data_IF_995296425134
#
_entry.id   IF_995296425134
#
_cell.length_a   1.000
_cell.length_b   1.000
_cell.length_c   1.000
_cell.angle_alpha   90.00
_cell.angle_beta   90.00
_cell.angle_gamma   90.00
#
_symmetry.space_group_name_H-M   'P 1'
#
loop_
_entity.id
_entity.type
_entity.pdbx_description
1 polymer ?
#
# COMPACT_ATOMS: atom_id res chain seq x y z
N UNK A 1 -22.80 19.57 -2.54
CA UNK A 1 -23.24 18.19 -1.77
C UNK A 1 -22.08 16.95 -2.45
N UNK A 2 -21.55 16.68 -1.13
CA UNK A 2 -20.38 15.62 -0.97
C UNK A 2 -20.82 14.35 -1.61
N UNK A 3 -20.31 14.02 -2.61
CA UNK A 3 -20.73 12.99 -3.25
C UNK A 3 -20.08 11.88 -2.16
N UNK A 4 -20.55 10.61 -1.64
CA UNK A 4 -20.36 9.54 -0.91
C UNK A 4 -19.74 8.59 -1.97
N UNK A 5 -18.50 8.54 -1.82
CA UNK A 5 -18.08 7.61 -2.56
C UNK A 5 -18.63 6.07 -2.59
N UNK A 6 -19.18 5.21 -2.97
CA UNK A 6 -19.24 3.78 -2.28
C UNK A 6 -17.99 3.31 -2.50
N UNK A 7 -17.79 2.34 -1.77
CA UNK A 7 -16.77 1.34 -1.44
C UNK A 7 -15.82 0.61 -3.28
N UNK A 8 -15.26 1.44 -3.86
CA UNK A 8 -14.83 0.60 -5.13
C UNK A 8 -13.86 -0.01 -4.71
N UNK A 9 -13.85 -1.42 -4.71
CA UNK A 9 -12.72 -2.54 -4.73
C UNK A 9 -12.07 -2.45 -5.89
N UNK A 10 -10.61 -2.80 -5.72
CA UNK A 10 -9.39 -2.70 -6.84
C UNK A 10 -9.64 -3.94 -7.85
N UNK A 11 -9.75 -3.28 -8.62
CA UNK A 11 -9.51 -4.52 -10.09
C UNK A 11 -8.20 -5.00 -10.20
N UNK A 12 -7.77 -5.95 -11.14
CA UNK A 12 -6.63 -6.21 -10.94
C UNK A 12 -5.74 -5.62 -12.34
N UNK A 13 -6.34 -4.94 -13.31
CA UNK A 13 -6.35 -4.00 -13.91
C UNK A 13 -5.52 -2.49 -13.26
N UNK A 14 -6.32 -2.13 -12.17
CA UNK A 14 -5.83 -1.21 -11.20
C UNK A 14 -4.61 -1.23 -10.46
N UNK A 15 -4.38 -2.41 -10.11
CA UNK A 15 -3.41 -2.65 -9.21
C UNK A 15 -2.15 -3.18 -10.43
N UNK A 16 -2.16 -3.07 -11.77
CA UNK A 16 -1.34 -3.60 -12.78
C UNK A 16 -1.01 -2.01 -13.08
N UNK A 17 -1.69 -1.53 -12.94
CA UNK A 17 -1.10 0.17 -13.80
C UNK A 17 -0.25 0.86 -12.15
N UNK A 18 -1.02 0.80 -11.10
CA UNK A 18 -0.56 1.13 -9.95
C UNK A 18 1.09 0.59 -9.63
N UNK A 19 1.68 -0.58 -10.08
CA UNK A 19 3.07 -0.99 -10.04
C UNK A 19 3.20 -1.08 -11.25
N UNK A 20 3.04 -0.86 -12.28
CA UNK A 20 3.58 -0.15 -12.92
C UNK A 20 4.27 1.62 -13.17
N UNK A 21 3.44 2.27 -12.79
CA UNK A 21 3.49 3.88 -12.34
C UNK A 21 4.30 3.85 -11.18
N UNK A 22 4.65 2.87 -10.12
CA UNK A 22 5.12 2.54 -9.27
C UNK A 22 6.64 2.81 -9.39
N UNK A 23 7.09 1.23 -9.83
CA UNK A 23 7.61 0.59 -10.42
C UNK A 23 8.70 2.05 -11.43
N UNK A 24 8.21 2.57 -11.97
CA UNK A 24 8.46 4.09 -12.99
C UNK A 24 9.10 5.01 -12.12
N UNK A 25 8.46 5.48 -11.08
CA UNK A 25 8.63 6.72 -10.40
C UNK A 25 9.93 6.25 -9.53
N UNK A 26 10.01 4.93 -9.42
CA UNK A 26 11.25 4.82 -8.13
C UNK A 26 12.49 4.00 -9.12
N UNK A 27 12.43 3.46 -10.55
CA UNK A 27 13.26 3.58 -11.31
C UNK A 27 13.72 5.21 -12.01
N UNK A 28 13.22 6.47 -11.65
CA UNK A 28 13.87 7.63 -11.41
C UNK A 28 14.58 7.82 -10.22
N UNK A 29 14.46 7.54 -9.50
CA UNK A 29 15.02 7.87 -7.99
C UNK A 29 14.23 8.84 -7.34
N UNK A 30 14.62 9.04 -5.88
CA UNK A 30 13.61 10.00 -5.42
C UNK A 30 12.49 9.61 -4.34
N UNK A 31 11.92 10.72 -4.43
CA UNK A 31 10.57 10.18 -3.22
C UNK A 31 9.36 10.21 -4.19
N UNK A 32 8.29 8.76 -4.19
CA UNK A 32 7.07 8.51 -5.01
C UNK A 32 5.76 9.74 -4.76
N UNK A 33 6.09 10.51 -6.18
CA UNK A 33 5.02 11.17 -6.46
C UNK A 33 3.31 10.57 -6.60
N UNK A 34 2.94 10.38 -5.80
CA UNK A 34 1.45 9.73 -5.82
C UNK A 34 0.28 10.73 -6.51
N UNK A 35 0.57 12.07 -6.69
CA UNK A 35 -0.09 13.26 -7.30
C UNK A 35 -0.04 12.36 -9.03
N UNK A 36 1.11 12.23 -9.51
CA UNK A 36 1.68 11.83 -10.72
C UNK A 36 1.11 10.32 -10.99
N UNK A 37 1.34 9.61 -9.93
CA UNK A 37 0.77 8.05 -10.25
C UNK A 37 -0.72 8.39 -10.38
N UNK A 38 -1.62 8.82 -9.61
CA UNK A 38 -3.20 8.79 -9.49
C UNK A 38 -3.48 9.23 -10.85
N UNK A 39 -2.66 10.22 -11.72
CA UNK A 39 -3.28 10.66 -13.14
C UNK A 39 -2.78 9.69 -14.01
N UNK A 40 -2.10 8.45 -13.74
CA UNK A 40 -2.20 7.36 -14.76
C UNK A 40 -3.66 6.49 -14.03
N UNK A 41 -3.92 6.39 -12.87
CA UNK A 41 -5.07 5.56 -12.50
C UNK A 41 -6.67 5.74 -12.49
N UNK A 42 -7.69 5.99 -13.44
CA UNK A 42 -8.73 6.85 -13.63
C UNK A 42 -9.44 6.26 -12.14
N UNK A 43 -10.18 7.33 -11.77
CA UNK A 43 -11.10 7.19 -10.77
C UNK A 43 -10.19 6.80 -8.97
N UNK A 44 -9.15 6.94 -9.32
CA UNK A 44 -8.75 6.68 -8.11
C UNK A 44 -7.51 7.88 -7.57
N UNK A 45 -7.49 8.37 -6.16
CA UNK A 45 -7.11 9.57 -5.78
C UNK A 45 -5.59 9.19 -5.37
N UNK A 46 -4.52 10.37 -5.08
CA UNK A 46 -3.25 10.21 -4.58
C UNK A 46 -3.17 9.05 -3.35
N UNK A 47 -4.09 9.47 -2.40
CA UNK A 47 -4.42 8.61 -0.98
C UNK A 47 -4.60 7.33 -1.02
N UNK A 48 -5.52 6.75 -1.95
CA UNK A 48 -6.28 5.92 -2.33
C UNK A 48 -4.64 4.79 -3.08
N UNK A 49 -4.22 5.33 -4.11
CA UNK A 49 -2.81 4.66 -4.63
C UNK A 49 -2.04 4.57 -3.64
N UNK A 50 -1.70 5.23 -2.33
CA UNK A 50 -0.43 5.35 -1.72
C UNK A 50 -0.95 4.17 -0.94
N UNK A 51 -2.46 4.63 -0.40
CA UNK A 51 -2.69 3.25 0.94
C UNK A 51 -2.75 2.00 0.09
N UNK A 52 -3.41 1.65 -0.87
CA UNK A 52 -2.95 0.73 -2.11
C UNK A 52 -1.72 -0.58 -2.10
N UNK A 53 -0.83 0.64 -2.46
CA UNK A 53 0.43 0.60 -2.10
C UNK A 53 1.03 -0.49 -1.16
N UNK A 54 0.81 0.53 0.05
CA UNK A 54 1.78 0.45 1.15
C UNK A 54 0.66 -0.40 1.73
N UNK A 55 0.06 -0.97 1.82
CA UNK A 55 -1.18 -2.05 2.98
C UNK A 55 -0.94 -3.18 1.59
N UNK A 56 -1.34 -3.12 0.75
CA UNK A 56 -1.72 -4.43 -0.29
C UNK A 56 -0.75 -4.58 -1.25
N UNK A 57 0.36 -3.91 -2.23
CA UNK A 57 0.56 -3.82 -3.09
C UNK A 57 2.56 -4.21 -3.29
N UNK A 58 2.95 -3.73 -1.88
CA UNK A 58 4.31 -3.11 -1.91
C UNK A 58 5.62 -4.52 -1.90
N UNK A 59 6.18 -5.13 -2.40
CA UNK A 59 7.04 -6.33 -2.59
C UNK A 59 7.38 -6.73 -1.29
N UNK A 60 7.52 -5.87 0.02
CA UNK A 60 7.96 -5.54 1.49
C UNK A 60 7.08 -6.27 1.90
N UNK A 61 5.65 -6.52 1.80
CA UNK A 61 4.61 -6.73 2.66
C UNK A 61 4.88 -8.43 2.86
N UNK A 62 5.23 -9.02 3.54
CA UNK A 62 4.63 -10.12 4.02
C UNK A 62 3.20 -10.34 4.24
N UNK A 63 3.18 -11.71 3.07
CA UNK A 63 1.19 -11.46 3.00
C UNK A 63 1.11 -13.24 3.96
N UNK A 64 2.04 -13.77 4.39
CA UNK A 64 1.97 -15.36 4.33
C UNK A 64 2.00 -15.57 5.72
N UNK A 65 1.78 -16.67 6.60
CA UNK A 65 1.59 -17.50 7.95
C UNK A 65 2.99 -16.17 8.56
N UNK A 66 2.86 -16.08 9.72
CA UNK A 66 4.02 -15.28 11.04
C UNK A 66 5.07 -16.67 11.09
N UNK A 67 6.04 -16.28 10.54
CA UNK A 67 7.48 -16.81 11.25
C UNK A 67 7.61 -16.73 12.52
N UNK A 68 8.54 -18.10 13.20
CA UNK A 68 8.35 -17.91 14.45
C UNK A 68 9.37 -16.82 15.32
N UNK A 69 10.23 -16.23 14.09
CA UNK A 69 10.81 -14.90 14.59
C UNK A 69 10.23 -13.46 14.56
N UNK A 70 9.05 -13.49 13.87
CA UNK A 70 8.23 -12.54 13.69
C UNK A 70 7.07 -12.30 14.92
N UNK A 71 6.55 -13.86 15.51
CA UNK A 71 6.08 -14.18 16.35
C UNK A 71 7.25 -13.70 18.10
N UNK A 72 8.26 -14.60 17.86
CA UNK A 72 9.07 -13.42 19.34
C UNK A 72 9.56 -12.28 19.06
N UNK A 73 9.68 -11.61 18.05
CA UNK A 73 9.79 -9.83 18.10
C UNK A 73 8.21 -9.29 18.35
N UNK A 74 7.34 -9.77 17.78
CA UNK A 74 5.74 -9.40 18.50
C UNK A 74 5.51 -10.06 19.96
N UNK A 75 5.80 -10.60 20.79
CA UNK A 75 6.10 -11.42 21.80
C UNK A 75 7.08 -9.87 23.02
N UNK A 76 8.16 -9.85 21.86
CA UNK A 76 9.26 -8.97 22.72
C UNK A 76 8.72 -7.64 22.59
N UNK A 77 7.90 -6.86 21.67
CA UNK A 77 6.91 -5.83 21.38
C UNK A 77 5.84 -5.86 22.98
N UNK A 78 5.09 -6.87 22.54
CA UNK A 78 4.11 -6.82 23.70
C UNK A 78 4.52 -6.36 25.26
N UNK A 79 5.39 -7.35 25.33
CA UNK A 79 6.24 -7.59 27.00
C UNK A 79 6.71 -5.93 27.28
N UNK A 80 7.22 -5.05 26.20
CA UNK A 80 7.95 -4.09 26.53
C UNK A 80 7.18 -2.70 26.56
N UNK A 81 6.01 -3.01 25.77
CA UNK A 81 5.09 -1.87 25.42
C UNK A 81 3.59 -2.39 26.50
N UNK A 82 3.31 -3.56 26.14
CA UNK A 82 1.69 -3.77 26.93
C UNK A 82 0.87 -3.90 25.57
N UNK A 83 -0.20 -4.37 25.76
CA UNK A 83 -1.63 -4.39 24.90
C UNK A 83 -1.87 -2.97 25.02
N UNK A 84 -2.23 -2.22 24.07
CA UNK A 84 -2.90 -0.31 24.34
C UNK A 84 -3.29 -0.20 23.15
#
# INVERSE_FOLDING_TARGET
MMKVRARRLWTKEEDALLRKAVNESMARGGDINWHRIASNIPDRNNKDCRKRWVYILAPSLNKGAWNKTEDEKLLQGIQKHGFR
#
